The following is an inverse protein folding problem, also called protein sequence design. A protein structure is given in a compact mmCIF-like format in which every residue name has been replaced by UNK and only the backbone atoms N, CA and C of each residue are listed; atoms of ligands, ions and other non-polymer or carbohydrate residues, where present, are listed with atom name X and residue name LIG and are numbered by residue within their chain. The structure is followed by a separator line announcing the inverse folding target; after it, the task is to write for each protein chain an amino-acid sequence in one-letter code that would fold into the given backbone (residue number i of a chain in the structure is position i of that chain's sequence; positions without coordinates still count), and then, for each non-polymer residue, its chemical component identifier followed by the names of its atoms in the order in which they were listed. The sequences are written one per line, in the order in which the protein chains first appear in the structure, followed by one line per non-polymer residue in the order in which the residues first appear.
data_IF_762917025684
#
_entry.id   IF_762917025684
#
_cell.length_a   1.000
_cell.length_b   1.000
_cell.length_c   1.000
_cell.angle_alpha   90.00
_cell.angle_beta   90.00
_cell.angle_gamma   90.00
#
_symmetry.space_group_name_H-M   'P 1'
#
loop_
_entity.id
_entity.type
_entity.pdbx_description
1 polymer ?
#
# COMPACT_ATOMS: atom_id res chain seq x y z
N UNK A 1 11.00 -24.35 13.50
CA UNK A 1 10.40 -24.25 12.14
C UNK A 1 10.30 -23.34 11.64
N UNK A 2 11.31 -23.26 10.77
CA UNK A 2 11.66 -21.32 10.38
C UNK A 2 11.52 -21.00 8.77
N UNK A 3 10.92 -20.75 8.32
CA UNK A 3 10.65 -19.99 6.76
C UNK A 3 10.76 -18.85 6.19
N UNK A 4 11.78 -18.51 6.07
CA UNK A 4 11.80 -18.22 4.47
C UNK A 4 11.77 -16.26 3.98
N UNK A 5 12.58 -15.96 4.28
CA UNK A 5 12.91 -14.13 3.41
C UNK A 5 12.28 -14.40 1.88
N UNK A 6 11.17 -13.93 1.51
CA UNK A 6 10.81 -13.75 0.25
C UNK A 6 11.04 -12.04 -0.38
N UNK A 7 11.84 -11.51 -1.04
CA UNK A 7 12.73 -10.53 -1.39
C UNK A 7 11.86 -8.91 -1.56
N UNK A 8 11.03 -9.13 -1.02
CA UNK A 8 10.19 -7.80 -0.74
C UNK A 8 8.65 -7.96 0.00
N UNK A 9 8.62 -7.44 1.58
CA UNK A 9 7.32 -7.63 1.82
C UNK A 9 7.05 -6.07 1.61
N UNK A 10 6.17 -5.97 0.66
CA UNK A 10 5.48 -4.97 0.02
C UNK A 10 3.98 -5.23 -0.01
N UNK A 11 2.68 -4.27 0.32
CA UNK A 11 1.57 -4.41 0.07
C UNK A 11 1.71 -3.04 -0.84
N UNK A 12 1.00 -3.27 -2.00
CA UNK A 12 0.17 -2.08 -3.07
C UNK A 12 -1.03 -2.10 -3.15
N UNK A 13 -1.83 -1.50 -3.14
CA UNK A 13 -3.29 -1.17 -3.35
C UNK A 13 -3.42 -0.60 -5.12
N UNK A 14 -3.43 -1.37 -6.08
CA UNK A 14 -3.61 -0.76 -7.39
C UNK A 14 -4.80 -0.43 -8.16
N UNK A 15 -5.75 -0.43 -7.08
CA UNK A 15 -6.80 1.30 -6.92
C UNK A 15 -6.51 2.71 -7.42
N UNK A 16 -5.90 2.73 -5.70
CA UNK A 16 -5.46 3.73 -5.50
C UNK A 16 -4.10 4.61 -5.34
N UNK A 17 -3.16 3.34 -6.09
CA UNK A 17 -1.79 3.51 -5.62
C UNK A 17 -0.82 3.74 -4.53
N UNK A 18 -2.01 3.64 -3.55
CA UNK A 18 -1.17 3.31 -1.71
C UNK A 18 -0.10 2.28 -2.05
N UNK A 19 0.92 2.64 -0.87
CA UNK A 19 1.63 1.02 -0.91
C UNK A 19 2.80 1.57 0.15
N UNK A 20 2.98 0.65 1.08
CA UNK A 20 3.72 0.27 2.30
C UNK A 20 4.57 -1.09 2.14
N UNK A 21 5.61 -1.17 2.96
CA UNK A 21 6.90 -2.01 3.41
C UNK A 21 6.08 -3.14 5.01
N UNK A 22 5.57 -2.14 5.53
CA UNK A 22 5.27 -2.89 6.72
C UNK A 22 4.16 -3.81 6.64
N UNK A 23 4.04 -5.20 6.24
CA UNK A 23 3.25 -6.04 5.70
C UNK A 23 2.83 -6.58 7.14
N UNK A 24 3.07 -6.75 8.53
CA UNK A 24 2.92 -7.50 9.43
C UNK A 24 1.46 -5.94 10.04
N UNK A 25 1.74 -4.47 10.30
CA UNK A 25 1.00 -3.83 10.59
C UNK A 25 -0.34 -4.13 9.69
N UNK A 26 -0.42 -4.28 8.31
CA UNK A 26 -1.80 -4.43 7.92
C UNK A 26 -1.66 -5.40 7.51
N UNK A 27 -1.44 -6.77 8.28
CA UNK A 27 -2.13 -7.94 8.55
C UNK A 27 -2.27 -7.96 9.76
N UNK A 28 -2.09 -7.21 11.31
CA UNK A 28 -2.32 -7.09 12.27
C UNK A 28 -3.61 -5.89 12.10
N UNK A 29 -4.42 -5.57 10.71
CA UNK A 29 -5.61 -4.57 10.76
C UNK A 29 -4.86 -3.06 10.57
N UNK A 30 -3.96 -2.88 10.62
CA UNK A 30 -3.72 -1.48 9.98
C UNK A 30 -3.69 -0.68 8.95
N UNK A 31 -5.27 -0.69 8.10
CA UNK A 31 -5.62 -0.73 6.89
C UNK A 31 -5.75 0.80 6.46
N UNK A 32 -5.51 1.62 7.60
CA UNK A 32 -6.38 3.23 7.87
C UNK A 32 -5.38 3.93 6.37
N UNK A 33 -4.45 3.48 6.33
CA UNK A 33 -3.59 4.21 5.28
C UNK A 33 -4.68 3.99 3.63
N UNK A 34 -4.93 2.72 3.20
CA UNK A 34 -5.85 2.27 1.99
C UNK A 34 -7.10 2.89 2.01
N UNK A 35 -7.61 2.69 3.26
CA UNK A 35 -9.17 3.09 3.08
C UNK A 35 -8.87 4.59 3.04
N UNK A 36 -8.26 5.57 3.79
CA UNK A 36 -8.29 7.20 3.79
C UNK A 36 -7.91 7.29 2.08
N UNK A 37 -7.14 6.65 1.74
CA UNK A 37 -6.57 6.76 -0.34
C UNK A 37 -7.78 6.46 -0.68
N UNK A 38 -8.73 5.47 -0.87
CA UNK A 38 -10.39 5.54 -1.11
C UNK A 38 -10.86 6.38 -1.07
N UNK A 39 -10.98 6.64 0.00
CA UNK A 39 -11.95 7.93 0.74
C UNK A 39 -11.97 9.32 0.13
N UNK A 40 -10.31 9.58 0.10
CA UNK A 40 -10.22 10.66 -0.96
C UNK A 40 -9.93 10.42 -2.29
N UNK A 41 -10.24 9.87 -2.66
CA UNK A 41 -10.66 9.85 -4.18
C UNK A 41 -9.55 9.24 -5.05
N UNK A 42 -8.25 8.86 -4.45
CA UNK A 42 -6.85 8.41 -5.09
C UNK A 42 -6.91 7.30 -5.84
N UNK A 43 -6.69 7.75 -7.29
CA UNK A 43 -6.46 6.69 -8.08
C UNK A 43 -5.01 6.26 -8.97
N UNK A 44 -4.79 5.02 -8.88
CA UNK A 44 -3.61 4.52 -9.15
C UNK A 44 -3.26 5.56 -10.88
N UNK A 45 -1.93 6.21 -10.41
CA UNK A 45 -1.36 6.95 -11.61
C UNK A 45 -1.57 8.56 -11.49
N UNK A 46 -2.61 8.82 -10.79
CA UNK A 46 -3.08 10.35 -10.82
C UNK A 46 -1.29 11.08 -9.40
N UNK A 47 -0.64 10.31 -8.85
CA UNK A 47 0.71 11.01 -8.43
C UNK A 47 1.66 11.18 -9.26
N UNK A 48 1.70 10.29 -10.85
CA UNK A 48 2.42 10.30 -11.71
C UNK A 48 2.40 11.93 -12.47
N UNK A 49 0.74 12.70 -12.54
CA UNK A 49 0.76 13.53 -12.84
C UNK A 49 1.03 15.20 -12.60
N UNK A 50 1.15 15.73 -11.26
CA UNK A 50 1.58 16.38 -10.16
C UNK A 50 2.92 16.59 -9.88
N UNK A 51 4.23 16.62 -10.33
CA UNK A 51 5.48 17.26 -10.70
C UNK A 51 5.69 18.08 -12.09
N UNK A 52 5.29 18.63 -12.53
CA UNK A 52 4.65 19.74 -13.51
C UNK A 52 5.03 21.12 -12.38
#
# INVERSE_FOLDING_TARGET
RSYIFQPYQLVKDHRTGAETSNVQAVMDGDLELFIQAKLRGQKAGQNADRHD
#
